data_IF_476443256966
#
_entry.id   IF_476443256966
#
_cell.length_a   1.000
_cell.length_b   1.000
_cell.length_c   1.000
_cell.angle_alpha   90.00
_cell.angle_beta   90.00
_cell.angle_gamma   90.00
#
_symmetry.space_group_name_H-M   'P 1'
#
loop_
_entity.id
_entity.type
_entity.pdbx_description
1 polymer ?
#
# COMPACT_ATOMS: atom_id res chain seq x y z
N UNK A 1 11.41 -12.04 -11.51
CA UNK A 1 11.47 -13.65 -11.80
C UNK A 1 11.07 -14.62 -12.91
N UNK A 2 11.57 -15.02 -13.57
CA UNK A 2 11.45 -16.29 -14.62
C UNK A 2 10.59 -17.00 -14.01
N UNK A 3 9.39 -17.82 -15.01
CA UNK A 3 8.31 -18.78 -14.39
C UNK A 3 9.47 -19.83 -14.41
N UNK A 4 10.50 -20.01 -15.11
CA UNK A 4 11.33 -21.40 -15.03
C UNK A 4 12.04 -21.48 -14.08
N UNK A 5 12.78 -19.94 -13.63
CA UNK A 5 13.52 -20.25 -12.57
C UNK A 5 13.21 -20.21 -11.22
N UNK A 6 11.89 -19.78 -10.83
CA UNK A 6 10.57 -19.77 -10.08
C UNK A 6 9.88 -21.70 -9.62
N UNK A 7 10.09 -22.53 -10.93
CA UNK A 7 9.26 -23.40 -10.54
C UNK A 7 11.07 -24.58 -9.99
N UNK A 8 11.95 -24.11 -10.44
CA UNK A 8 13.04 -24.83 -10.27
C UNK A 8 13.58 -24.64 -8.51
N UNK A 9 13.46 -23.30 -8.53
CA UNK A 9 13.41 -22.68 -7.37
C UNK A 9 12.74 -23.30 -6.04
N UNK A 10 11.07 -23.90 -6.40
CA UNK A 10 10.26 -24.68 -5.85
C UNK A 10 10.70 -25.93 -5.62
N UNK A 11 11.13 -26.26 -6.64
CA UNK A 11 11.38 -28.18 -7.17
C UNK A 11 12.99 -28.25 -6.11
N UNK A 12 13.70 -27.42 -5.80
CA UNK A 12 14.68 -27.10 -5.08
C UNK A 12 14.83 -27.27 -3.56
N UNK A 13 13.82 -26.58 -3.47
CA UNK A 13 13.69 -25.93 -1.85
C UNK A 13 13.53 -26.97 -0.62
N UNK A 14 13.96 -27.02 0.03
CA UNK A 14 13.61 -27.77 1.22
C UNK A 14 12.41 -27.60 2.36
N UNK A 15 11.92 -28.39 2.78
CA UNK A 15 10.67 -28.21 3.67
C UNK A 15 11.05 -26.58 4.69
N UNK A 16 10.09 -26.28 4.57
CA UNK A 16 10.09 -24.66 5.09
C UNK A 16 11.14 -23.84 4.49
N UNK A 17 12.11 -23.80 3.67
CA UNK A 17 12.51 -22.79 3.37
C UNK A 17 11.99 -21.82 2.47
N UNK A 18 11.17 -21.72 1.82
CA UNK A 18 10.09 -21.09 1.08
C UNK A 18 9.36 -20.17 1.96
N UNK A 19 8.95 -21.07 3.34
CA UNK A 19 8.03 -20.02 4.36
C UNK A 19 9.24 -18.96 5.21
N UNK A 20 10.58 -19.31 5.10
CA UNK A 20 11.69 -18.80 5.72
C UNK A 20 11.48 -17.46 4.99
N UNK A 21 12.01 -17.60 3.99
CA UNK A 21 12.11 -16.71 2.79
C UNK A 21 10.56 -15.95 2.39
N UNK A 22 9.68 -16.03 2.63
CA UNK A 22 8.17 -15.05 2.88
C UNK A 22 8.60 -14.40 3.96
N UNK A 23 8.93 -14.97 5.32
CA UNK A 23 9.09 -14.47 6.74
C UNK A 23 10.24 -13.40 6.43
N UNK A 24 11.09 -13.84 6.26
CA UNK A 24 12.31 -12.45 5.73
C UNK A 24 11.43 -11.58 4.86
N UNK A 25 10.94 -11.69 3.67
CA UNK A 25 9.73 -10.51 2.85
C UNK A 25 9.16 -9.76 3.47
N UNK A 26 8.72 -10.36 4.60
CA UNK A 26 7.76 -9.68 5.61
C UNK A 26 8.14 -8.98 6.39
N UNK A 27 9.57 -9.21 7.38
CA UNK A 27 10.38 -8.71 7.86
C UNK A 27 10.93 -7.32 7.43
N UNK A 28 11.61 -7.55 5.81
CA UNK A 28 12.11 -6.60 5.46
C UNK A 28 10.97 -5.47 4.67
N UNK A 29 9.74 -6.00 4.28
CA UNK A 29 8.77 -4.91 4.17
C UNK A 29 8.26 -4.27 5.24
N UNK A 30 8.40 -4.81 6.46
CA UNK A 30 7.89 -3.62 8.02
C UNK A 30 9.32 -2.64 8.34
N UNK A 31 10.39 -2.97 8.07
CA UNK A 31 11.26 -2.50 8.58
C UNK A 31 11.39 -1.89 7.02
N UNK A 32 11.23 -1.34 5.83
CA UNK A 32 11.43 -0.53 5.10
C UNK A 32 10.27 0.38 5.11
N UNK A 33 8.67 -0.56 5.46
CA UNK A 33 7.97 0.94 5.64
C UNK A 33 8.47 1.86 7.18
N UNK A 34 8.72 1.27 8.13
CA UNK A 34 9.02 2.20 9.36
C UNK A 34 10.04 3.17 8.60
N UNK A 35 10.80 2.84 7.74
CA UNK A 35 12.16 3.84 7.28
C UNK A 35 11.22 4.85 6.15
N UNK A 36 10.23 4.22 5.75
CA UNK A 36 9.99 5.40 4.89
C UNK A 36 9.17 6.08 5.46
N UNK A 37 8.09 5.48 6.63
CA UNK A 37 7.17 6.75 7.19
C UNK A 37 8.39 7.75 7.90
N UNK A 38 8.90 7.05 8.58
CA UNK A 38 10.25 8.66 9.45
C UNK A 38 10.96 9.37 8.26
N UNK A 39 10.74 9.14 6.95
CA UNK A 39 11.83 9.72 6.65
C UNK A 39 10.52 10.79 5.38
N UNK A 40 9.40 10.54 5.05
CA UNK A 40 8.39 10.69 4.11
C UNK A 40 7.97 12.41 4.50
N UNK A 41 7.66 13.17 3.74
CA UNK A 41 7.21 14.21 3.46
C UNK A 41 8.27 15.63 4.12
N UNK A 42 9.99 14.90 3.70
CA UNK A 42 11.04 16.03 3.81
C UNK A 42 11.66 15.20 3.00
N UNK A 43 12.45 16.19 2.14
CA UNK A 43 14.30 15.44 1.23
C UNK A 43 14.74 14.47 2.13
N UNK A 44 15.22 13.35 1.34
CA UNK A 44 15.93 12.56 2.25
C UNK A 44 17.43 12.97 2.51
N UNK A 45 18.05 12.79 3.06
CA UNK A 45 19.05 13.35 3.81
C UNK A 45 20.25 12.16 3.24
N UNK A 46 21.66 12.77 3.30
CA UNK A 46 22.60 11.31 2.95
C UNK A 46 22.78 10.49 4.48
N UNK A 47 22.75 11.48 5.65
CA UNK A 47 22.54 10.74 6.83
C UNK A 47 21.68 9.60 7.07
N UNK A 48 20.59 9.34 6.08
CA UNK A 48 19.69 8.12 6.62
C UNK A 48 20.72 6.79 6.02
N UNK A 49 21.60 7.02 5.39
CA UNK A 49 22.35 5.94 4.46
C UNK A 49 22.65 4.80 6.05
N UNK A 50 22.97 5.51 7.18
CA UNK A 50 22.92 4.60 8.42
C UNK A 50 22.03 4.11 8.81
N UNK A 51 20.83 3.72 8.24
CA UNK A 51 19.92 3.52 8.64
C UNK A 51 19.37 2.39 7.33
N UNK A 52 20.13 2.75 6.42
CA UNK A 52 19.82 1.54 4.62
C UNK A 52 20.81 0.16 5.15
N UNK A 53 21.85 0.07 6.47
CA UNK A 53 22.47 -1.44 6.26
C UNK A 53 21.45 -2.29 6.23
N UNK A 54 20.50 -2.72 6.60
CA UNK A 54 19.60 -4.00 6.39
C UNK A 54 19.54 -4.15 4.83
N UNK A 55 19.34 -2.59 4.32
CA UNK A 55 19.62 -2.88 2.50
C UNK A 55 20.14 -3.28 1.85
N UNK A 56 21.64 -2.45 2.23
CA UNK A 56 22.40 -2.37 1.92
C UNK A 56 23.50 -4.22 2.11
N UNK A 57 23.09 -4.87 3.52
CA UNK A 57 23.33 -5.96 3.16
C UNK A 57 22.86 -6.85 2.29
N UNK A 58 21.50 -6.89 1.85
CA UNK A 58 20.51 -7.68 1.26
C UNK A 58 21.11 -7.21 -0.42
N UNK A 59 21.89 -6.13 -0.77
CA UNK A 59 22.13 -6.36 -2.11
C UNK A 59 23.59 -6.39 -2.54
N UNK A 60 24.37 -6.33 -1.45
CA UNK A 60 25.87 -7.56 -1.73
C UNK A 60 25.45 -8.44 -2.13
N UNK A 61 24.86 -9.15 -1.71
CA UNK A 61 25.04 -10.58 -2.10
C UNK A 61 24.15 -10.69 -3.36
N UNK A 62 23.93 -9.79 -4.40
CA UNK A 62 23.58 -9.95 -5.66
C UNK A 62 24.27 -10.03 -6.41
N UNK A 63 24.44 -11.28 -7.26
CA UNK A 63 25.07 -11.77 -8.42
C UNK A 63 24.42 -11.63 -9.91
N UNK A 64 24.40 -10.25 -9.88
CA UNK A 64 23.72 -9.75 -11.08
C UNK A 64 24.82 -9.65 -11.84
N UNK A 65 24.75 -10.04 -13.57
CA UNK A 65 25.45 -9.85 -14.48
C UNK A 65 24.67 -9.21 -15.98
N UNK A 66 25.67 -8.64 -16.69
CA UNK A 66 25.56 -8.43 -18.05
C UNK A 66 25.42 -9.69 -19.09
N UNK A 67 24.35 -9.82 -19.68
CA UNK A 67 24.45 -10.84 -20.95
C UNK A 67 23.99 -10.01 -22.19
N UNK A 68 24.59 -10.48 -23.24
CA UNK A 68 24.18 -9.90 -24.44
C UNK A 68 23.01 -11.24 -24.70
N UNK A 69 21.57 -10.96 -25.14
CA UNK A 69 20.63 -11.78 -25.78
C UNK A 69 20.13 -11.66 -27.09
N UNK A 70 19.08 -12.01 -27.39
CA UNK A 70 18.43 -12.13 -28.61
C UNK A 70 16.84 -11.46 -28.09
N UNK A 71 16.89 -10.12 -28.80
CA UNK A 71 15.37 -9.73 -28.98
C UNK A 71 15.02 -10.17 -29.79
N UNK A 72 13.57 -10.41 -29.66
CA UNK A 72 12.01 -10.45 -30.87
C UNK A 72 11.40 -8.96 -30.44
N UNK A 73 11.00 -7.56 -31.61
CA UNK A 73 10.30 -7.14 -31.10
C UNK A 73 9.45 -7.19 -32.39
N UNK A 74 8.02 -6.71 -32.84
CA UNK A 74 7.54 -5.95 -34.09
C UNK A 74 8.27 -5.72 -35.23
N UNK A 75 9.19 -4.95 -34.68
CA UNK A 75 10.10 -4.68 -35.80
C UNK A 75 11.90 -5.23 -36.44
N UNK A 76 11.48 -6.59 -35.61
CA UNK A 76 12.40 -6.96 -35.80
C UNK A 76 13.35 -8.54 -34.70
N UNK A 77 14.48 -8.76 -35.30
CA UNK A 77 15.35 -9.54 -34.22
C UNK A 77 16.69 -8.85 -34.17
N UNK A 78 17.11 -8.36 -32.95
CA UNK A 78 18.38 -7.88 -32.70
C UNK A 78 19.16 -8.20 -31.46
N UNK A 79 19.92 -7.67 -31.08
CA UNK A 79 20.96 -7.91 -29.95
C UNK A 79 20.67 -6.97 -28.73
N UNK A 80 20.39 -7.19 -27.55
CA UNK A 80 20.51 -6.51 -26.37
C UNK A 80 21.32 -6.74 -25.26
N UNK A 81 21.47 -6.11 -24.80
CA UNK A 81 22.66 -6.25 -23.00
C UNK A 81 21.29 -6.16 -22.19
N UNK A 82 21.20 -7.07 -21.64
CA UNK A 82 19.86 -8.03 -20.50
C UNK A 82 20.80 -7.80 -19.44
N UNK A 83 20.35 -7.27 -17.97
CA UNK A 83 20.51 -7.50 -16.62
C UNK A 83 20.10 -9.06 -16.52
N UNK A 84 21.08 -9.98 -15.87
CA UNK A 84 20.52 -11.45 -15.80
C UNK A 84 21.44 -10.93 -14.33
N UNK A 85 20.59 -12.34 -12.94
CA UNK A 85 20.95 -12.62 -11.69
C UNK A 85 20.84 -14.35 -11.78
N UNK A 86 22.04 -14.37 -10.68
CA UNK A 86 22.54 -16.25 -10.83
C UNK A 86 21.02 -16.10 -9.49
N UNK A 87 20.53 -17.10 -9.53
CA UNK A 87 19.41 -17.85 -8.56
C UNK A 87 19.72 -18.77 -7.94
N UNK A 88 20.58 -18.86 -6.96
CA UNK A 88 21.37 -20.27 -6.86
C UNK A 88 20.93 -20.92 -5.33
N UNK A 89 19.72 -19.96 -4.83
CA UNK A 89 18.71 -20.55 -3.63
C UNK A 89 17.44 -19.60 -3.62
N UNK A 90 16.45 -20.35 -2.90
CA UNK A 90 15.43 -19.84 -2.96
C UNK A 90 15.19 -18.01 -1.98
N UNK A 91 16.42 -18.14 -1.43
CA UNK A 91 16.58 -16.54 -0.45
C UNK A 91 17.26 -15.60 -1.57
N UNK A 92 17.34 -16.12 -2.96
CA UNK A 92 17.68 -14.99 -4.00
C UNK A 92 16.24 -14.23 -4.59
N UNK A 93 15.04 -14.74 -4.09
CA UNK A 93 14.28 -14.16 -4.35
C UNK A 93 13.79 -12.86 -3.54
N UNK A 94 14.60 -12.85 -2.32
CA UNK A 94 14.76 -11.08 -2.45
C UNK A 94 16.08 -9.91 -2.85
N UNK A 95 15.92 -10.75 -3.55
CA UNK A 95 17.43 -9.59 -4.45
C UNK A 95 16.81 -8.58 -5.29
N UNK A 96 15.55 -8.89 -6.07
CA UNK A 96 14.77 -8.31 -7.04
C UNK A 96 13.83 -7.31 -6.06
N UNK A 97 13.54 -8.01 -4.87
CA UNK A 97 12.66 -6.77 -4.01
C UNK A 97 13.90 -6.00 -3.45
N UNK A 98 14.71 -5.85 -3.15
CA UNK A 98 15.68 -5.41 -2.20
C UNK A 98 16.31 -4.40 -3.53
N UNK A 99 16.39 -4.70 -4.70
CA UNK A 99 16.93 -3.82 -5.80
C UNK A 99 15.72 -2.66 -6.33
N UNK A 100 13.92 -3.32 -5.67
CA UNK A 100 13.43 -2.18 -6.36
C UNK A 100 13.43 -1.53 -5.08
N UNK A 101 13.57 -1.38 -3.53
CA UNK A 101 13.73 -0.97 -2.61
C UNK A 101 14.69 0.31 -2.54
N UNK A 102 15.81 0.00 -3.04
CA UNK A 102 17.06 0.36 -3.19
C UNK A 102 16.62 1.75 -4.52
N UNK A 103 15.84 1.41 -5.62
CA UNK A 103 15.44 2.19 -6.68
C UNK A 103 14.82 3.57 -6.29
N UNK A 104 13.59 3.11 -5.08
CA UNK A 104 13.07 3.54 -4.58
C UNK A 104 13.20 4.79 -3.39
N UNK A 105 14.18 4.59 -3.01
CA UNK A 105 14.97 4.91 -1.81
C UNK A 105 15.89 6.33 -2.90
N UNK A 106 15.96 5.82 -3.86
CA UNK A 106 17.46 6.70 -4.89
C UNK A 106 16.70 7.60 -5.56
N UNK A 107 15.37 7.29 -6.13
CA UNK A 107 15.08 7.71 -7.73
C UNK A 107 13.75 8.38 -7.09
N UNK A 108 13.30 8.33 -5.81
CA UNK A 108 11.78 9.25 -5.46
C UNK A 108 12.30 10.34 -4.66
N UNK A 109 11.57 11.35 -4.88
CA UNK A 109 11.50 12.55 -3.63
C UNK A 109 10.70 12.51 -2.72
N UNK A 110 11.52 11.95 -2.05
CA UNK A 110 10.62 11.87 -0.10
C UNK A 110 9.56 13.04 0.13
N UNK A 111 10.27 14.02 0.27
CA UNK A 111 9.54 15.24 0.36
C UNK A 111 7.64 14.84 -0.49
N UNK A 112 7.99 14.23 -1.59
CA UNK A 112 6.65 13.76 -2.04
C UNK A 112 5.78 12.43 -1.81
N UNK A 113 6.47 11.60 -0.73
CA UNK A 113 6.05 10.57 -0.31
C UNK A 113 5.09 10.88 0.70
N UNK A 114 3.81 10.08 0.52
CA UNK A 114 2.52 10.30 1.70
C UNK A 114 2.20 9.35 2.05
N UNK A 115 1.80 9.12 3.21
CA UNK A 115 0.71 7.92 4.29
C UNK A 115 -0.60 8.22 3.00
N UNK A 116 -1.37 7.11 2.54
CA UNK A 116 -2.76 6.85 2.17
C UNK A 116 -3.24 7.63 3.29
N UNK A 117 -4.65 8.12 3.14
CA UNK A 117 -5.74 9.08 3.94
C UNK A 117 -6.71 8.18 4.09
N UNK A 118 -6.82 7.23 3.32
CA UNK A 118 -8.12 5.91 3.74
C UNK A 118 -7.95 5.75 5.14
N UNK A 119 -9.28 5.42 5.56
CA UNK A 119 -9.17 5.36 6.98
C UNK A 119 -8.70 3.84 7.37
N UNK A 120 -8.44 3.30 6.95
CA UNK A 120 -7.55 1.80 6.82
C UNK A 120 -6.62 1.21 6.05
N UNK A 121 -6.36 2.59 5.39
CA UNK A 121 -5.70 1.95 4.18
C UNK A 121 -3.57 2.49 4.88
N UNK A 122 -2.74 1.55 4.83
CA UNK A 122 -1.18 1.06 5.49
C UNK A 122 -0.54 1.83 4.26
N UNK A 123 -0.87 1.91 2.95
CA UNK A 123 -0.12 2.14 2.00
C UNK A 123 0.57 3.52 2.33
N UNK A 124 1.80 3.84 1.42
CA UNK A 124 2.61 4.82 1.41
C UNK A 124 2.61 4.90 0.02
N UNK A 125 2.93 6.35 -0.86
CA UNK A 125 3.07 6.16 -2.37
C UNK A 125 3.98 7.39 -2.39
N UNK A 126 4.55 7.68 -3.60
CA UNK A 126 4.97 9.31 -3.63
C UNK A 126 4.22 9.34 -5.25
N UNK A 127 3.88 11.11 -4.89
CA UNK A 127 2.48 11.68 -5.10
C UNK A 127 3.41 12.63 -6.37
N UNK A 128 3.28 11.97 -7.75
CA UNK A 128 3.84 12.75 -9.11
C UNK A 128 3.27 13.12 -10.05
N UNK A 129 1.99 13.24 -9.37
CA UNK A 129 0.78 14.79 -10.07
C UNK A 129 1.58 15.65 -9.64
N UNK A 130 1.36 16.89 -10.81
CA UNK A 130 1.60 18.53 -10.89
C UNK A 130 1.74 19.36 -9.56
N UNK A 131 0.46 18.71 -9.22
CA UNK A 131 -0.10 19.96 -7.44
C UNK A 131 0.41 19.24 -6.28
N UNK A 132 0.71 17.60 -6.68
CA UNK A 132 1.26 17.47 -5.13
C UNK A 132 0.17 16.86 -4.44
N UNK A 133 -0.77 17.20 -4.18
CA UNK A 133 -1.81 17.35 -3.68
C UNK A 133 -2.86 16.12 -3.68
N UNK A 134 -2.04 14.69 -3.80
CA UNK A 134 -3.28 13.60 -3.82
C UNK A 134 -2.96 12.88 -2.18
N UNK A 135 -4.13 12.84 -1.96
CA UNK A 135 -4.62 11.95 -0.23
C UNK A 135 -5.02 10.81 -0.75
N UNK A 136 -4.84 9.92 -1.75
CA UNK A 136 -5.44 9.23 -1.67
C UNK A 136 -4.17 7.79 -2.58
N UNK A 137 -3.23 6.40 -2.23
CA UNK A 137 -2.81 5.59 -3.08
C UNK A 137 -3.55 4.97 -3.97
N UNK A 138 -4.76 4.94 -4.51
CA UNK A 138 -5.76 4.91 -5.49
C UNK A 138 -6.71 5.64 -5.17
N UNK A 139 -7.36 6.20 -6.47
CA UNK A 139 -8.68 7.48 -6.11
C UNK A 139 -9.82 5.90 -6.72
N UNK A 140 -9.88 5.22 -7.31
CA UNK A 140 -10.84 3.88 -7.62
C UNK A 140 -11.22 2.96 -6.05
N UNK A 141 -9.85 3.06 -5.31
CA UNK A 141 -10.34 2.60 -4.33
C UNK A 141 -10.36 3.31 -2.96
N UNK A 142 -9.12 4.00 -2.77
CA UNK A 142 -9.41 4.83 -1.36
C UNK A 142 -10.15 6.12 -1.39
N UNK A 143 -10.02 6.61 -2.90
CA UNK A 143 -10.68 8.11 -2.88
C UNK A 143 -12.23 7.51 -2.91
N UNK A 144 -12.84 6.55 -3.67
CA UNK A 144 -14.06 6.08 -3.40
C UNK A 144 -14.84 5.86 -2.27
N UNK A 145 -13.88 4.78 -1.61
CA UNK A 145 -14.44 5.11 -0.22
C UNK A 145 -14.89 5.77 0.50
N UNK A 146 -13.75 6.68 0.60
CA UNK A 146 -13.83 8.05 1.38
C UNK A 146 -15.16 8.97 0.84
N UNK A 147 -15.19 8.98 -0.36
CA UNK A 147 -16.38 9.65 -1.05
C UNK A 147 -17.73 9.19 -0.36
N UNK A 148 -17.57 7.45 -0.92
CA UNK A 148 -18.86 7.07 0.06
C UNK A 148 -19.17 7.33 1.35
N UNK A 149 -18.38 7.47 2.27
CA UNK A 149 -18.56 7.33 4.01
C UNK A 149 -18.60 8.95 4.23
N UNK A 150 -18.19 9.65 3.10
CA UNK A 150 -18.50 11.39 3.26
C UNK A 150 -20.20 11.46 3.11
N UNK A 151 -20.56 10.56 1.97
CA UNK A 151 -21.91 11.01 1.45
C UNK A 151 -23.13 10.17 2.80
N UNK A 152 -22.96 8.94 2.93
CA UNK A 152 -23.26 8.54 4.35
C UNK A 152 -23.59 9.12 5.07
N UNK A 153 -21.87 9.56 5.85
CA UNK A 153 -22.40 11.03 6.84
C UNK A 153 -23.15 11.94 6.49
N UNK A 154 -23.43 12.75 5.46
CA UNK A 154 -24.07 13.73 5.49
C UNK A 154 -25.69 13.02 5.54
N UNK A 155 -25.82 12.16 5.25
CA UNK A 155 -27.28 11.77 5.20
C UNK A 155 -27.64 11.38 6.50
N UNK A 156 -26.96 10.65 6.96
CA UNK A 156 -26.98 10.70 8.50
C UNK A 156 -27.15 11.81 9.22
N UNK A 157 -26.73 12.74 9.30
CA UNK A 157 -26.48 14.20 9.56
C UNK A 157 -28.00 15.10 9.53
N UNK A 158 -28.48 14.62 7.93
CA UNK A 158 -29.83 15.46 7.69
C UNK A 158 -30.79 14.75 8.65
N UNK A 159 -30.55 13.37 8.63
CA UNK A 159 -31.82 12.26 9.21
C UNK A 159 -31.97 13.05 10.73
N UNK A 160 -30.74 13.17 11.44
CA UNK A 160 -30.98 13.84 12.75
C UNK A 160 -31.37 15.22 12.69
N UNK A 161 -31.27 16.40 11.81
CA UNK A 161 -31.51 17.41 11.96
C UNK A 161 -33.06 17.30 11.77
N UNK A 162 -33.43 16.13 10.94
CA UNK A 162 -34.85 16.05 10.55
C UNK A 162 -36.07 15.32 11.79
N UNK A 163 -35.88 14.59 12.47
CA UNK A 163 -35.87 14.18 13.77
C UNK A 163 -35.73 14.73 14.85
N UNK A 164 -34.70 15.69 14.88
CA UNK A 164 -34.66 16.67 16.00
C UNK A 164 -35.44 18.55 15.68
N UNK A 165 -36.48 18.38 15.07
CA UNK A 165 -37.33 19.45 14.66
C UNK A 165 -38.13 19.75 15.43
N UNK A 166 -39.09 20.84 16.13
CA UNK A 166 -39.74 20.97 17.18
C UNK A 166 -40.98 20.63 16.89
N UNK A 167 -41.36 19.61 16.58
CA UNK A 167 -43.06 18.57 16.50
C UNK A 167 -43.33 17.61 17.21
N UNK A 168 -42.51 17.37 18.38
CA UNK A 168 -42.97 16.21 19.47
C UNK A 168 -43.75 16.60 20.91
N UNK A 169 -44.52 17.78 20.56
CA UNK A 169 -44.97 18.55 21.46
C UNK A 169 -46.79 17.78 21.90
N UNK A 170 -47.41 17.24 22.57
CA UNK A 170 -48.62 17.35 23.45
C UNK A 170 -49.74 16.49 22.40
N UNK A 171 -49.63 15.44 21.99
CA UNK A 171 -50.81 14.92 22.46
C UNK A 171 -51.37 13.94 23.45
N UNK A 172 -51.50 14.70 24.72
CA UNK A 172 -52.20 13.93 25.86
C UNK A 172 -53.59 14.55 25.69
N UNK A 173 -53.94 13.36 25.38
CA UNK A 173 -55.35 13.31 24.76
C UNK A 173 -56.01 13.71 26.48
N UNK A 174 -56.87 14.44 26.87
CA UNK A 174 -58.34 14.52 27.34
C UNK A 174 -59.22 13.48 27.18
N UNK A 175 -59.40 12.21 28.11
CA UNK A 175 -60.78 11.61 27.37
C UNK A 175 -61.32 11.85 29.25
N UNK A 176 -62.09 13.12 29.96
CA UNK A 176 -62.72 13.03 30.57
C UNK A 176 -64.11 12.09 30.07
N UNK A 177 -64.27 11.18 30.60
CA UNK A 177 -65.60 10.79 30.69
C UNK A 177 -66.88 10.71 31.96
N UNK A 178 -67.10 11.92 32.66
CA UNK A 178 -68.45 11.76 33.19
C UNK A 178 -69.26 10.40 32.77
N UNK A 179 -69.31 9.67 33.80
CA UNK A 179 -70.54 8.77 33.67
C UNK A 179 -71.35 9.22 35.25
N UNK A 180 -72.78 9.42 34.56
CA UNK A 180 -73.63 9.78 35.51
C UNK A 180 -74.79 8.71 35.04
N UNK A 181 -75.30 7.94 36.30
CA UNK A 181 -76.60 7.54 36.56
C UNK A 181 -77.21 6.49 35.57
N UNK A 182 -77.93 5.51 36.21
CA UNK A 182 -79.56 5.19 36.39
C UNK A 182 -79.37 3.65 36.05
N UNK A 183 -79.64 2.85 36.82
CA UNK A 183 -81.13 2.15 37.83
C UNK A 183 -80.29 0.71 37.93
#
# INVERSE_FOLDING_TARGET
>A
VPADVLDELKAQAMTGELDKVADQTRALREWFRGFVRKHMGRPLTPNALHELGPLNSLLERDEAFSQISRYRHSDGVGLELQMMRRWRSPESLLLPIGEALAKFVCEEDFANVKACEGHSCTLVFADHTRRRARKWCSMAICGNRAKQAAHRNRLKKKQKLTNSGPGAKNRSLKNGRTSADRL
#
